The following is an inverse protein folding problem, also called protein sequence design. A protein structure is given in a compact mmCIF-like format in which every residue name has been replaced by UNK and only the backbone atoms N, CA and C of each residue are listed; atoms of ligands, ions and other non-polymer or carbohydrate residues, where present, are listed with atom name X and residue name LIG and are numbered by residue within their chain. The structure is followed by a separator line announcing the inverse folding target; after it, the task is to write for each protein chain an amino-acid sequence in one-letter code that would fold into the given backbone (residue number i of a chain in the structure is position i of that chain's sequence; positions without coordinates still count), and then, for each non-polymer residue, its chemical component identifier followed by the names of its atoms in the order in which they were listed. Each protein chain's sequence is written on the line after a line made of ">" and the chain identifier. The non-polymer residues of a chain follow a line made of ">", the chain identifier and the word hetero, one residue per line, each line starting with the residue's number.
data_IF_739515577229
#
_entry.id   IF_739515577229
#
_cell.length_a   1.000
_cell.length_b   1.000
_cell.length_c   1.000
_cell.angle_alpha   90.00
_cell.angle_beta   90.00
_cell.angle_gamma   90.00
#
_symmetry.space_group_name_H-M   'P 1'
#
loop_
_entity.id
_entity.type
_entity.pdbx_description
1 polymer ?
#
# COMPACT_ATOMS: atom_id res chain seq x y z
N UNK A 1 -6.17 27.70 6.73
CA UNK A 1 -4.96 28.22 6.78
C UNK A 1 -3.69 26.95 6.03
N UNK A 2 -2.98 26.99 4.67
CA UNK A 2 -2.53 26.45 4.06
C UNK A 2 -1.03 26.33 4.45
N UNK A 3 -0.55 27.68 5.08
CA UNK A 3 0.65 28.02 6.09
C UNK A 3 1.18 27.38 6.54
N UNK A 4 0.46 25.78 7.42
CA UNK A 4 0.89 25.43 8.03
C UNK A 4 1.50 23.30 7.64
N UNK A 5 2.24 22.90 7.68
CA UNK A 5 1.92 21.94 7.20
C UNK A 5 1.26 20.96 7.99
N UNK A 6 0.10 20.17 7.02
CA UNK A 6 -0.87 18.86 7.70
C UNK A 6 0.10 18.15 8.54
N UNK A 7 -0.50 17.84 10.01
CA UNK A 7 0.31 16.67 10.64
C UNK A 7 0.36 15.57 9.79
N UNK A 8 1.27 14.87 10.18
CA UNK A 8 0.92 13.38 9.75
C UNK A 8 -0.07 12.23 10.08
N UNK A 9 -0.19 11.43 9.41
CA UNK A 9 -0.95 10.87 9.33
C UNK A 9 -0.91 9.27 9.91
N UNK A 10 0.79 8.43 10.55
CA UNK A 10 1.24 7.86 11.47
C UNK A 10 0.65 6.87 11.82
N UNK A 11 -0.09 7.78 13.23
CA UNK A 11 -0.87 7.45 14.88
C UNK A 11 -2.02 6.35 14.06
N UNK A 12 -2.32 7.37 12.68
CA UNK A 12 -3.89 6.42 12.13
C UNK A 12 -3.30 5.01 11.13
N UNK A 13 -2.13 5.54 10.55
CA UNK A 13 -1.31 4.11 9.65
C UNK A 13 -1.41 2.79 11.01
N UNK A 14 -0.45 3.20 11.66
CA UNK A 14 -0.19 2.08 13.02
C UNK A 14 -1.84 1.38 13.20
N UNK A 15 -3.23 2.27 13.42
CA UNK A 15 -4.05 1.52 13.97
C UNK A 15 -4.54 0.79 13.35
N UNK A 16 -3.99 0.41 11.83
CA UNK A 16 -4.39 -0.63 10.78
C UNK A 16 -3.52 -1.89 10.92
N UNK A 17 -2.45 -1.82 12.15
CA UNK A 17 -1.39 -3.20 12.20
C UNK A 17 -1.96 -4.22 12.21
N UNK A 18 -3.12 -4.62 12.66
CA UNK A 18 -4.26 -5.69 12.79
C UNK A 18 -4.78 -6.19 11.92
N UNK A 19 -5.06 -5.30 10.90
CA UNK A 19 -5.96 -5.71 9.11
C UNK A 19 -5.03 -5.98 7.92
N UNK A 20 -5.37 -7.19 7.36
CA UNK A 20 -4.36 -7.55 6.04
C UNK A 20 -4.34 -6.60 5.41
N UNK A 21 -3.06 -5.55 4.60
CA UNK A 21 -3.55 -4.99 4.19
C UNK A 21 -1.82 -4.96 2.88
N UNK A 22 -2.68 -4.72 1.42
CA UNK A 22 -1.74 -4.91 0.46
C UNK A 22 -1.60 -3.05 -0.35
N UNK A 23 -0.57 -2.42 -0.79
CA UNK A 23 -0.33 -1.33 -1.02
C UNK A 23 0.09 -1.74 -2.66
N UNK A 24 0.04 -1.21 -3.72
CA UNK A 24 0.43 -1.32 -4.99
C UNK A 24 0.94 0.43 -5.58
N UNK A 25 2.12 0.63 -5.71
CA UNK A 25 2.60 1.44 -5.94
C UNK A 25 2.85 1.44 -7.46
N UNK A 26 2.71 2.21 -8.44
CA UNK A 26 3.36 2.81 -9.43
C UNK A 26 4.70 3.24 -9.20
N UNK A 27 5.74 2.56 -10.36
CA UNK A 27 7.06 2.81 -9.98
C UNK A 27 7.37 4.21 -10.22
N UNK A 28 6.53 5.37 -11.29
CA UNK A 28 6.56 6.56 -11.56
C UNK A 28 5.80 7.32 -10.83
N UNK A 29 4.93 7.25 -9.28
CA UNK A 29 4.62 7.86 -8.71
C UNK A 29 4.81 8.83 -8.02
N UNK A 30 4.48 9.73 -7.79
CA UNK A 30 4.88 11.68 -6.95
C UNK A 30 4.19 11.75 -6.10
N UNK A 31 3.20 10.72 -5.70
CA UNK A 31 2.11 11.19 -4.63
C UNK A 31 2.61 10.32 -3.65
N UNK A 32 2.90 8.97 -3.53
CA UNK A 32 3.09 7.89 -2.54
C UNK A 32 4.54 7.63 -3.07
N UNK A 33 5.68 8.16 -1.97
CA UNK A 33 7.11 7.66 -2.62
C UNK A 33 7.94 6.90 -2.07
N UNK A 34 8.48 6.25 -2.97
CA UNK A 34 9.18 4.77 -2.24
C UNK A 34 9.55 4.49 -0.35
N UNK A 35 10.32 5.63 -0.05
CA UNK A 35 10.71 5.67 1.23
C UNK A 35 9.15 5.67 1.71
N UNK A 36 8.40 6.56 1.78
CA UNK A 36 7.09 6.60 2.54
C UNK A 36 6.30 4.82 2.21
N UNK A 37 6.71 4.11 1.21
CA UNK A 37 6.21 3.00 1.26
C UNK A 37 7.41 1.94 1.90
N UNK A 38 8.05 2.06 2.09
CA UNK A 38 9.30 1.21 3.35
C UNK A 38 8.74 1.92 4.42
N UNK A 39 8.65 3.05 5.02
CA UNK A 39 8.63 3.22 6.36
C UNK A 39 6.67 2.58 7.05
N UNK A 40 6.19 2.24 5.82
CA UNK A 40 4.31 1.75 6.12
C UNK A 40 4.89 0.11 6.07
N UNK A 41 5.08 -0.66 5.28
CA UNK A 41 5.73 -2.05 5.64
C UNK A 41 6.65 -2.07 6.92
N UNK A 42 7.58 -0.83 7.61
CA UNK A 42 8.60 -1.00 8.99
C UNK A 42 7.41 -0.86 10.00
N UNK A 43 6.14 0.09 9.86
CA UNK A 43 5.10 0.35 10.94
C UNK A 43 4.33 -1.30 10.66
N UNK A 44 4.09 -1.72 9.65
CA UNK A 44 2.70 -2.39 9.70
C UNK A 44 3.57 -3.88 8.88
N UNK A 45 4.38 -5.12 9.56
CA UNK A 45 4.89 -5.94 9.40
C UNK A 45 4.06 -6.90 9.02
N UNK A 46 2.59 -7.74 8.82
CA UNK A 46 1.81 -7.90 8.21
C UNK A 46 1.61 -7.51 6.45
N UNK A 47 1.86 -6.13 6.05
CA UNK A 47 1.72 -5.24 5.11
C UNK A 47 2.19 -5.96 3.75
N UNK A 48 1.72 -6.20 2.87
CA UNK A 48 2.21 -6.91 1.58
C UNK A 48 2.27 -5.63 0.50
N UNK A 49 3.23 -5.56 -0.25
CA UNK A 49 3.66 -4.34 -0.94
C UNK A 49 4.08 -4.55 -2.59
N UNK A 50 3.19 -3.75 -3.68
CA UNK A 50 3.96 -4.35 -5.09
C UNK A 50 4.01 -2.80 -5.85
N UNK A 51 5.06 -3.17 -6.33
CA UNK A 51 5.39 -2.03 -7.11
C UNK A 51 4.80 -2.35 -8.85
N UNK A 52 4.47 -2.07 -9.61
CA UNK A 52 3.89 -1.45 -10.88
C UNK A 52 4.89 -0.90 -11.99
N UNK A 53 5.99 -1.31 -11.66
CA UNK A 53 7.39 -0.83 -12.66
C UNK A 53 6.49 -0.09 -14.57
N UNK A 54 6.83 1.09 -14.65
CA UNK A 54 6.65 1.81 -15.41
C UNK A 54 4.88 2.70 -15.24
N UNK A 55 4.59 2.63 -14.30
CA UNK A 55 3.34 3.12 -14.21
C UNK A 55 3.68 4.47 -13.13
N UNK A 56 2.53 5.42 -13.44
CA UNK A 56 2.31 6.19 -12.35
C UNK A 56 1.39 6.32 -11.51
N UNK A 57 1.02 7.16 -10.82
CA UNK A 57 0.26 6.95 -9.42
C UNK A 57 -1.29 6.30 -9.11
N UNK A 58 -1.83 6.26 -10.36
CA UNK A 58 -2.99 5.22 -10.67
C UNK A 58 -1.99 4.11 -11.34
N UNK A 59 -2.03 3.03 -10.86
CA UNK A 59 -1.53 1.97 -11.93
C UNK A 59 -2.53 0.81 -12.35
N UNK A 60 -2.82 0.57 -13.45
CA UNK A 60 -3.94 -0.15 -14.09
C UNK A 60 -3.82 -1.70 -13.54
N UNK A 61 -4.94 -2.06 -12.80
CA UNK A 61 -5.27 -3.49 -11.78
C UNK A 61 -5.11 -4.44 -12.80
N UNK A 62 -5.46 -4.62 -13.86
CA UNK A 62 -5.81 -5.74 -14.84
C UNK A 62 -4.53 -5.48 -15.71
N UNK A 63 -3.35 -4.99 -15.39
CA UNK A 63 -2.46 -5.39 -16.11
C UNK A 63 -1.15 -6.74 -15.25
N UNK A 64 -0.58 -7.43 -16.88
CA UNK A 64 0.20 -8.01 -15.94
C UNK A 64 -0.17 -9.18 -14.94
N UNK A 65 0.92 -9.32 -13.47
CA UNK A 65 -0.29 -10.46 -12.42
C UNK A 65 -0.49 -9.57 -11.81
N UNK A 66 -0.81 -8.39 -11.60
CA UNK A 66 -1.87 -7.46 -10.69
C UNK A 66 -2.93 -8.52 -10.24
N UNK A 67 -3.57 -8.62 -11.72
CA UNK A 67 -5.03 -9.39 -10.90
C UNK A 67 -4.89 -10.64 -10.08
N UNK A 68 -3.93 -11.50 -10.38
CA UNK A 68 -3.45 -12.40 -9.62
C UNK A 68 -3.05 -12.17 -8.07
N UNK A 69 -2.19 -11.55 -8.16
CA UNK A 69 -1.17 -11.17 -6.89
C UNK A 69 -2.58 -10.50 -5.60
N UNK A 70 -3.57 -9.47 -6.40
CA UNK A 70 -4.61 -9.15 -5.65
C UNK A 70 -5.55 -10.34 -4.84
N UNK A 71 -6.02 -11.36 -6.25
CA UNK A 71 -6.63 -12.57 -5.38
C UNK A 71 -5.91 -13.61 -4.56
N UNK A 72 -5.42 -13.35 -4.66
CA UNK A 72 -3.71 -14.55 -3.94
C UNK A 72 -4.05 -13.46 -2.61
N UNK A 73 -4.12 -12.15 -2.62
CA UNK A 73 -4.03 -11.32 -1.31
C UNK A 73 -4.97 -11.63 -0.15
N UNK A 74 -6.00 -11.59 -1.25
CA UNK A 74 -7.80 -11.25 -0.93
C UNK A 74 -8.20 -13.03 -0.21
N UNK A 75 -7.24 -13.80 -0.48
CA UNK A 75 -7.77 -15.67 -0.01
C UNK A 75 -7.16 -15.58 0.73
N UNK A 76 -6.02 -15.08 0.73
CA UNK A 76 -4.96 -14.81 2.32
C UNK A 76 -5.60 -14.33 3.60
N UNK A 77 -6.28 -13.30 2.76
CA UNK A 77 -6.86 -12.03 4.15
C UNK A 77 -8.44 -12.52 4.79
N UNK A 78 -8.77 -13.09 3.67
CA UNK A 78 -10.21 -14.21 4.23
C UNK A 78 -9.37 -15.74 5.18
N UNK A 79 -8.69 -15.78 4.90
CA UNK A 79 -8.46 -17.15 5.85
C UNK A 79 -7.78 -16.31 7.62
N UNK A 80 -7.37 -15.05 7.42
CA UNK A 80 -6.66 -14.58 8.67
C UNK A 80 -8.16 -14.09 9.56
N UNK A 81 -9.08 -13.77 9.19
CA UNK A 81 -10.38 -13.14 9.38
C UNK A 81 -11.60 -14.55 9.68
N UNK A 82 -10.91 -15.88 10.10
CA UNK A 82 -11.59 -16.82 10.24
C UNK A 82 -10.75 -17.55 11.64
#
# INVERSE_FOLDING_TARGET
>A
DFSKPFPDLWAKFDALAGVPLLAIRGGNSKLLSALTLEEMGRRHPGMETITAEGQGHAPFLETGNLPREIADFLDRAERKSK
#
